data_IF_934405578390
#
_entry.id   IF_934405578390
#
_cell.length_a   1.000
_cell.length_b   1.000
_cell.length_c   1.000
_cell.angle_alpha   90.00
_cell.angle_beta   90.00
_cell.angle_gamma   90.00
#
_symmetry.space_group_name_H-M   'P 1'
#
loop_
_entity.id
_entity.type
_entity.pdbx_description
1 polymer ?
#
# COMPACT_ATOMS: atom_id res chain seq x y z
N UNK A 1 -1.68 63.96 8.56
CA UNK A 1 -2.48 62.62 8.24
C UNK A 1 -1.80 62.02 7.05
N UNK A 2 -1.53 62.81 6.23
CA UNK A 2 -0.82 61.74 4.73
C UNK A 2 0.34 60.89 4.83
N UNK A 3 1.15 61.62 5.74
CA UNK A 3 2.60 61.03 6.31
C UNK A 3 2.73 59.54 7.26
N UNK A 4 1.72 59.84 7.68
CA UNK A 4 0.98 59.00 9.36
C UNK A 4 0.57 57.21 7.88
N UNK A 5 -0.21 57.44 6.81
CA UNK A 5 -1.06 56.66 5.99
C UNK A 5 -0.10 56.17 4.77
N UNK A 6 1.31 56.60 5.14
CA UNK A 6 2.38 56.02 4.21
C UNK A 6 3.30 55.09 5.18
N UNK A 7 3.15 54.98 6.14
CA UNK A 7 4.30 54.46 7.06
C UNK A 7 3.36 53.02 7.69
N UNK A 8 2.05 53.03 7.57
CA UNK A 8 1.20 52.19 7.58
C UNK A 8 1.03 51.15 6.82
N UNK A 9 1.32 51.46 5.46
CA UNK A 9 1.70 50.44 3.97
C UNK A 9 2.79 49.66 4.09
N UNK A 10 3.93 49.87 4.94
CA UNK A 10 5.04 49.14 4.93
C UNK A 10 5.13 48.21 5.97
N UNK A 11 4.22 48.01 6.91
CA UNK A 11 4.12 46.95 7.93
C UNK A 11 3.18 46.39 7.17
N UNK A 12 2.51 45.95 6.39
CA UNK A 12 1.73 45.18 5.97
C UNK A 12 2.10 44.40 4.61
N UNK A 13 3.30 44.43 4.25
CA UNK A 13 4.38 43.61 3.72
C UNK A 13 5.24 42.86 3.66
N UNK A 14 4.96 42.32 5.57
CA UNK A 14 5.86 40.93 6.03
C UNK A 14 5.00 40.04 5.46
N UNK A 15 4.98 39.61 4.07
CA UNK A 15 4.51 38.10 3.30
C UNK A 15 5.16 37.07 4.51
N UNK A 16 4.30 36.27 5.54
CA UNK A 16 4.88 35.24 5.99
C UNK A 16 5.10 34.30 4.56
N UNK A 17 6.77 34.10 5.00
CA UNK A 17 7.48 33.13 4.06
C UNK A 17 7.39 32.36 4.54
N UNK A 18 6.25 31.45 5.32
CA UNK A 18 6.63 29.91 5.19
C UNK A 18 7.51 29.48 4.52
N UNK A 19 8.61 29.50 5.10
CA UNK A 19 10.06 28.77 4.77
C UNK A 19 9.52 27.09 5.13
N UNK A 20 9.27 26.15 3.70
CA UNK A 20 9.39 25.00 3.45
C UNK A 20 10.83 24.44 4.21
N UNK A 21 10.42 24.23 5.61
CA UNK A 21 11.10 23.41 6.90
C UNK A 21 12.07 22.07 5.94
N UNK A 22 12.69 21.70 5.05
CA UNK A 22 13.59 20.73 4.57
C UNK A 22 14.57 20.32 5.75
N UNK A 23 14.28 18.83 5.92
CA UNK A 23 15.54 18.14 6.72
C UNK A 23 16.56 17.76 5.46
N UNK A 24 17.49 17.92 5.06
CA UNK A 24 18.42 17.47 4.49
C UNK A 24 19.44 16.69 5.18
N UNK A 25 20.55 15.51 4.48
CA UNK A 25 21.06 15.04 5.01
C UNK A 25 21.64 14.18 3.99
N UNK A 26 22.80 13.59 4.12
CA UNK A 26 23.84 12.23 3.36
C UNK A 26 23.27 11.21 4.29
N UNK A 27 23.69 9.78 3.59
CA UNK A 27 22.87 8.20 3.82
C UNK A 27 24.71 7.68 3.51
N UNK A 28 25.18 7.28 4.21
CA UNK A 28 26.38 6.68 3.43
C UNK A 28 27.03 5.18 4.38
N UNK A 29 27.60 4.48 4.18
CA UNK A 29 27.72 2.86 4.37
C UNK A 29 28.47 3.31 5.55
N UNK A 30 28.25 2.04 6.56
CA UNK A 30 28.96 2.06 8.02
C UNK A 30 30.40 1.58 7.08
N UNK A 31 31.46 1.72 7.62
CA UNK A 31 32.65 0.98 7.77
C UNK A 31 33.70 1.53 6.31
N UNK A 32 33.26 1.91 5.45
CA UNK A 32 33.62 2.84 4.22
C UNK A 32 33.52 3.61 3.70
N UNK A 33 32.23 4.60 4.02
CA UNK A 33 32.01 5.90 4.28
C UNK A 33 31.67 6.12 2.57
N UNK A 34 31.13 5.06 2.03
CA UNK A 34 30.60 4.95 0.50
C UNK A 34 29.50 5.83 0.64
N UNK A 35 28.56 6.52 -0.25
CA UNK A 35 27.49 6.80 -0.66
C UNK A 35 26.63 6.01 -1.01
N UNK A 36 25.06 6.07 -0.14
CA UNK A 36 24.38 4.67 -0.45
C UNK A 36 23.51 5.66 -1.60
N UNK A 37 23.08 5.59 -2.73
CA UNK A 37 22.49 6.04 -3.13
C UNK A 37 21.33 5.24 -3.14
N UNK A 38 19.81 5.74 -3.66
CA UNK A 38 18.77 4.96 -4.12
C UNK A 38 17.73 4.48 -2.04
N UNK A 39 18.79 5.31 -1.35
CA UNK A 39 18.46 4.48 0.12
C UNK A 39 16.84 5.78 0.17
N UNK A 40 15.69 5.17 1.01
CA UNK A 40 14.55 5.60 1.17
C UNK A 40 15.19 6.46 2.26
N UNK A 41 14.04 7.81 2.77
CA UNK A 41 14.16 8.23 3.92
C UNK A 41 12.83 9.03 4.28
N UNK A 42 12.42 8.38 5.27
CA UNK A 42 10.98 9.11 5.44
C UNK A 42 11.04 9.32 6.54
N UNK A 43 9.57 9.62 6.94
CA UNK A 43 9.29 9.73 8.36
C UNK A 43 8.18 8.96 8.92
N UNK A 44 8.55 7.82 9.82
CA UNK A 44 7.93 6.87 10.41
C UNK A 44 6.22 6.99 10.41
N UNK A 45 5.31 6.38 10.61
CA UNK A 45 3.62 6.53 10.09
C UNK A 45 3.45 7.51 9.18
N UNK A 46 4.08 7.90 8.00
CA UNK A 46 4.11 9.19 6.98
C UNK A 46 4.16 8.63 5.65
N UNK A 47 3.35 9.11 4.73
CA UNK A 47 4.07 8.83 3.30
C UNK A 47 4.30 9.88 2.45
N UNK A 48 5.69 10.41 3.78
CA UNK A 48 6.28 11.80 3.31
C UNK A 48 7.64 10.70 3.57
N UNK A 49 8.50 11.00 2.20
CA UNK A 49 9.41 10.43 2.04
C UNK A 49 10.06 10.85 1.07
N UNK A 50 11.81 10.84 0.56
CA UNK A 50 12.46 10.73 -0.14
C UNK A 50 13.52 10.04 -0.80
N UNK A 51 13.71 9.84 -2.25
CA UNK A 51 15.29 8.87 -1.85
C UNK A 51 16.25 9.56 -2.20
N UNK A 52 17.65 8.93 -1.78
CA UNK A 52 18.77 9.86 -1.87
C UNK A 52 19.29 9.59 -3.21
N UNK A 53 20.00 10.57 -3.79
CA UNK A 53 20.58 11.10 -5.07
C UNK A 53 21.46 9.95 -5.12
N UNK A 54 22.59 10.35 -6.24
CA UNK A 54 23.94 9.20 -6.95
C UNK A 54 24.83 9.54 -5.48
N UNK A 55 25.14 10.71 -4.66
CA UNK A 55 25.86 11.15 -4.07
C UNK A 55 25.24 10.80 -2.22
N UNK A 56 24.47 10.24 -2.07
CA UNK A 56 23.98 9.97 -0.99
C UNK A 56 22.89 10.73 -0.48
N UNK A 57 22.94 12.10 -0.92
CA UNK A 57 22.24 12.76 -0.88
C UNK A 57 20.75 12.88 -0.14
N UNK A 58 19.98 13.50 0.86
CA UNK A 58 18.71 13.85 0.27
C UNK A 58 17.79 14.90 0.82
N UNK A 59 16.82 15.41 0.43
CA UNK A 59 16.10 16.79 0.97
C UNK A 59 14.67 16.68 1.23
N UNK A 60 14.26 16.16 2.24
CA UNK A 60 12.63 15.90 2.58
C UNK A 60 12.07 17.05 3.58
N UNK A 61 10.98 17.38 2.51
CA UNK A 61 9.65 18.33 3.05
C UNK A 61 9.01 17.54 4.62
N UNK A 62 9.41 18.93 5.49
CA UNK A 62 8.80 17.99 7.05
C UNK A 62 7.58 19.48 6.99
N UNK A 63 6.90 19.54 5.73
CA UNK A 63 5.32 20.11 5.87
C UNK A 63 4.22 19.43 6.26
N UNK A 64 3.55 19.62 7.99
CA UNK A 64 2.99 18.95 7.93
C UNK A 64 3.10 17.91 8.87
N UNK A 65 4.52 17.71 9.35
CA UNK A 65 5.46 16.52 10.36
C UNK A 65 5.21 17.47 11.74
N UNK A 66 4.89 17.01 12.67
CA UNK A 66 5.17 17.07 14.13
C UNK A 66 6.44 16.68 14.75
N UNK A 67 7.59 17.78 15.35
CA UNK A 67 8.78 17.28 15.72
C UNK A 67 8.26 17.13 17.46
N UNK A 68 9.35 16.00 17.90
CA UNK A 68 9.99 15.47 17.24
C UNK A 68 9.38 14.69 16.74
N UNK A 69 10.18 13.73 16.01
CA UNK A 69 9.34 12.65 14.99
C UNK A 69 10.41 11.61 14.61
N UNK A 70 10.03 10.46 14.28
CA UNK A 70 11.20 9.10 13.87
C UNK A 70 11.09 9.30 12.58
N UNK A 71 12.40 9.35 12.14
CA UNK A 71 13.31 9.31 10.75
C UNK A 71 13.71 7.86 10.65
N UNK A 72 13.31 7.51 9.54
CA UNK A 72 13.44 6.08 9.11
C UNK A 72 14.63 6.18 7.92
N UNK A 73 15.48 5.62 7.74
CA UNK A 73 16.02 5.21 6.62
C UNK A 73 16.53 3.90 6.36
N UNK A 74 15.88 3.53 4.95
CA UNK A 74 15.72 2.39 4.49
C UNK A 74 16.25 2.04 3.13
N UNK A 75 17.37 0.49 2.94
CA UNK A 75 17.42 0.12 1.83
C UNK A 75 17.76 -1.04 1.46
N UNK A 76 17.58 -1.83 0.60
CA UNK A 76 17.41 -3.35 0.20
C UNK A 76 19.06 -3.24 0.14
N UNK A 77 19.32 -4.95 0.92
CA UNK A 77 20.57 -5.13 1.72
C UNK A 77 21.43 -4.41 2.77
N UNK A 78 21.00 -3.29 3.26
CA UNK A 78 21.08 -2.88 4.66
C UNK A 78 20.42 -2.65 5.79
N UNK A 79 20.30 -2.56 7.07
CA UNK A 79 19.86 -2.68 8.14
C UNK A 79 19.13 -1.24 8.36
N UNK A 80 17.60 -1.31 8.43
CA UNK A 80 17.08 -0.02 8.97
C UNK A 80 17.32 0.44 9.72
N UNK A 81 17.68 1.77 9.28
CA UNK A 81 17.99 3.05 10.95
C UNK A 81 17.28 3.91 10.93
N UNK A 82 16.86 3.70 12.30
CA UNK A 82 15.85 4.40 12.88
C UNK A 82 16.41 5.54 14.15
N UNK A 83 15.87 6.96 13.89
CA UNK A 83 16.78 8.08 14.14
C UNK A 83 15.61 9.23 14.69
N UNK A 84 15.23 9.53 15.86
CA UNK A 84 14.40 10.66 16.24
C UNK A 84 14.55 11.68 16.41
N UNK A 85 14.30 12.73 15.15
CA UNK A 85 14.61 14.12 14.84
C UNK A 85 14.13 15.36 15.41
N UNK A 86 14.65 15.82 16.58
CA UNK A 86 14.11 16.94 17.17
C UNK A 86 13.57 18.35 16.37
N UNK A 87 14.65 18.73 15.40
CA UNK A 87 14.36 20.09 14.35
C UNK A 87 15.35 19.32 13.27
N UNK A 88 15.04 20.76 12.21
CA UNK A 88 15.69 20.44 10.67
C UNK A 88 16.77 21.53 10.83
N UNK A 89 17.80 22.03 11.60
CA UNK A 89 18.74 23.12 11.46
C UNK A 89 19.84 22.24 11.07
N UNK A 90 20.38 21.05 11.23
CA UNK A 90 20.95 20.23 10.70
C UNK A 90 21.34 19.62 9.69
N UNK A 91 22.33 19.39 9.29
CA UNK A 91 22.23 18.38 8.19
C UNK A 91 22.71 17.60 8.69
N UNK A 92 21.79 16.09 8.36
CA UNK A 92 22.06 14.68 8.87
C UNK A 92 22.99 13.85 8.34
N UNK A 93 24.49 13.46 9.00
CA UNK A 93 25.02 12.46 8.41
C UNK A 93 24.78 10.98 8.80
N UNK A 94 24.55 10.36 7.97
CA UNK A 94 23.31 9.15 8.67
C UNK A 94 24.53 7.94 8.18
N UNK A 95 24.99 7.02 8.90
CA UNK A 95 25.48 5.80 8.56
C UNK A 95 24.63 4.48 8.65
N UNK A 96 24.40 3.94 7.53
CA UNK A 96 23.69 2.13 7.54
C UNK A 96 24.32 1.29 7.75
N UNK A 97 24.51 0.10 8.10
CA UNK A 97 25.12 -0.93 8.20
C UNK A 97 24.72 -2.09 6.82
N UNK A 98 25.25 -2.73 6.16
CA UNK A 98 24.84 -4.04 5.16
C UNK A 98 24.54 -5.27 6.28
N UNK A 99 23.11 -5.35 5.62
CA UNK A 99 22.30 -6.99 6.78
C UNK A 99 22.91 -7.93 5.77
N UNK A 100 23.51 -8.46 6.92
CA UNK A 100 24.22 -9.94 6.80
C UNK A 100 23.15 -10.88 6.33
N UNK A 101 22.31 -11.17 4.96
CA UNK A 101 22.14 -12.40 4.68
C UNK A 101 22.24 -13.59 5.04
N UNK A 102 21.98 -14.63 5.68
CA UNK A 102 21.98 -15.62 5.24
C UNK A 102 21.59 -16.41 3.82
N UNK A 103 22.14 -16.68 2.99
CA UNK A 103 21.62 -17.02 1.30
C UNK A 103 20.94 -18.36 2.33
N UNK A 104 19.22 -18.35 2.02
CA UNK A 104 18.81 -19.51 1.58
C UNK A 104 19.41 -19.71 0.11
N UNK A 105 20.01 -20.82 -0.19
CA UNK A 105 19.96 -21.31 -1.34
C UNK A 105 18.71 -21.35 -2.46
N UNK A 106 19.09 -19.86 -2.71
CA UNK A 106 17.87 -19.53 -4.09
C UNK A 106 18.29 -20.42 -5.42
N UNK A 107 17.79 -21.91 -5.53
CA UNK A 107 17.50 -23.44 -6.18
C UNK A 107 17.14 -22.62 -7.42
N UNK A 108 18.17 -21.74 -8.44
CA UNK A 108 17.97 -21.38 -9.40
C UNK A 108 17.27 -22.45 -10.43
N UNK A 109 16.15 -22.81 -10.11
CA UNK A 109 15.47 -23.14 -11.52
C UNK A 109 14.92 -22.18 -12.50
N UNK A 110 16.10 -21.93 -13.19
CA UNK A 110 15.83 -21.04 -14.49
C UNK A 110 14.73 -21.11 -15.38
N UNK A 111 13.38 -20.91 -14.97
CA UNK A 111 12.84 -21.51 -16.31
C UNK A 111 12.91 -19.42 -16.48
N UNK A 112 13.37 -19.07 -17.57
CA UNK A 112 12.93 -17.78 -18.35
C UNK A 112 11.51 -17.14 -18.24
N UNK A 113 10.54 -16.84 -17.01
CA UNK A 113 9.18 -16.87 -16.91
C UNK A 113 9.05 -15.14 -16.86
N UNK A 114 10.25 -14.47 -16.94
CA UNK A 114 10.88 -13.18 -16.27
C UNK A 114 8.93 -12.23 -16.85
N UNK A 115 8.84 -12.30 -18.21
CA UNK A 115 7.53 -11.69 -18.83
C UNK A 115 6.46 -12.18 -18.03
N UNK A 116 5.65 -13.59 -17.88
CA UNK A 116 4.67 -13.84 -17.34
C UNK A 116 4.84 -13.51 -16.06
N UNK A 117 5.91 -13.82 -14.77
CA UNK A 117 5.69 -13.04 -14.09
C UNK A 117 5.59 -11.51 -13.71
N UNK A 118 6.39 -11.15 -14.73
CA UNK A 118 5.91 -9.56 -14.46
C UNK A 118 4.31 -8.82 -14.65
N UNK A 119 3.89 -9.78 -15.83
CA UNK A 119 2.68 -9.20 -16.12
C UNK A 119 1.74 -9.63 -15.41
N UNK A 120 2.08 -10.76 -14.26
CA UNK A 120 1.58 -11.31 -13.13
C UNK A 120 1.31 -10.04 -12.27
N UNK A 121 2.57 -9.57 -11.77
CA UNK A 121 3.21 -8.92 -11.12
C UNK A 121 2.33 -7.90 -11.09
N UNK A 122 2.24 -7.17 -12.07
CA UNK A 122 1.53 -5.79 -12.55
C UNK A 122 -0.13 -5.80 -12.51
N UNK A 123 -0.72 -6.83 -12.65
CA UNK A 123 -1.94 -7.06 -12.32
C UNK A 123 -2.29 -7.39 -11.19
N UNK A 124 -1.78 -8.08 -10.34
CA UNK A 124 -1.54 -8.08 -8.87
C UNK A 124 -1.83 -6.98 -7.75
N UNK A 125 -0.85 -5.85 -8.68
CA UNK A 125 0.10 -5.11 -7.92
C UNK A 125 -0.51 -4.00 -8.32
N UNK A 126 -0.32 -3.46 -9.69
CA UNK A 126 -1.22 -2.43 -10.05
C UNK A 126 -2.83 -2.03 -9.82
N UNK A 127 -3.40 -3.55 -10.09
CA UNK A 127 -4.48 -3.74 -10.34
C UNK A 127 -5.20 -3.81 -11.99
N UNK A 128 -5.87 -5.06 -12.11
CA UNK A 128 -6.51 -5.57 -13.34
C UNK A 128 -7.64 -4.89 -13.69
N UNK A 129 -7.68 -3.81 -13.24
CA UNK A 129 -8.89 -2.63 -13.58
C UNK A 129 -7.86 -1.75 -14.99
N UNK A 130 -8.90 -0.61 -15.32
CA UNK A 130 -8.66 0.27 -16.29
C UNK A 130 -7.44 1.37 -15.62
N UNK A 131 -7.40 0.97 -14.50
CA UNK A 131 -6.52 2.28 -13.71
C UNK A 131 -5.29 1.63 -13.60
N UNK A 132 -5.30 0.23 -13.04
CA UNK A 132 -4.48 -0.48 -13.12
C UNK A 132 -3.59 -0.62 -14.39
N UNK A 133 -4.37 -1.27 -15.42
CA UNK A 133 -3.40 -0.92 -16.89
C UNK A 133 -3.58 0.02 -17.36
N UNK A 134 -3.80 1.51 -17.00
CA UNK A 134 -2.98 2.55 -16.92
C UNK A 134 -1.85 2.91 -16.63
N UNK A 135 -1.59 2.41 -15.54
CA UNK A 135 -0.17 2.29 -14.39
C UNK A 135 0.83 1.95 -15.09
N UNK A 136 1.72 2.80 -14.76
CA UNK A 136 3.16 1.86 -15.10
C UNK A 136 4.34 1.68 -14.11
N UNK A 137 5.21 0.69 -13.94
CA UNK A 137 6.78 0.52 -13.21
C UNK A 137 7.51 1.27 -14.46
N UNK A 138 8.23 2.51 -14.13
CA UNK A 138 9.55 2.86 -14.84
C UNK A 138 10.61 1.90 -14.97
N UNK A 139 11.02 1.40 -13.81
CA UNK A 139 12.20 0.10 -13.48
C UNK A 139 12.05 -0.82 -13.73
N UNK A 140 11.08 -1.82 -14.47
CA UNK A 140 10.83 -3.05 -14.03
C UNK A 140 12.00 -4.23 -14.14
N UNK A 141 12.97 -3.35 -14.26
CA UNK A 141 14.10 -4.28 -13.85
C UNK A 141 14.68 -4.38 -12.69
N UNK A 142 14.30 -3.53 -11.81
CA UNK A 142 14.51 -3.83 -10.64
C UNK A 142 14.11 -4.74 -9.45
N UNK A 143 13.03 -5.21 -10.62
CA UNK A 143 12.00 -6.73 -9.91
C UNK A 143 12.92 -7.81 -10.20
N UNK A 144 13.27 -8.69 -9.21
CA UNK A 144 13.10 -9.93 -8.89
C UNK A 144 12.30 -10.67 -8.77
N UNK A 145 12.60 -11.73 -9.18
CA UNK A 145 11.07 -12.66 -8.83
C UNK A 145 11.41 -14.37 -8.45
N UNK A 146 10.64 -14.92 -7.80
CA UNK A 146 10.79 -16.53 -7.33
C UNK A 146 9.39 -16.93 -7.53
N UNK A 147 9.65 -18.43 -7.46
CA UNK A 147 8.37 -18.94 -8.01
C UNK A 147 8.63 -20.57 -7.28
N UNK A 148 8.11 -20.92 -6.55
CA UNK A 148 8.22 -22.66 -6.20
C UNK A 148 7.26 -23.18 -6.86
N UNK A 149 7.40 -24.51 -7.41
CA UNK A 149 6.99 -25.08 -8.29
C UNK A 149 6.35 -27.05 -7.10
N UNK A 150 5.38 -27.77 -7.89
CA UNK A 150 5.46 -28.56 -7.39
C UNK A 150 4.83 -30.29 -8.47
N UNK A 151 5.51 -31.40 -8.48
CA UNK A 151 5.51 -32.00 -9.04
C UNK A 151 3.94 -32.12 -9.10
N UNK A 152 3.01 -32.11 -9.98
CA UNK A 152 1.38 -32.99 -10.24
C UNK A 152 1.47 -33.87 -10.80
N UNK A 153 0.55 -35.03 -10.76
CA UNK A 153 0.37 -36.34 -11.21
C UNK A 153 -1.15 -35.60 -11.73
N UNK A 154 -1.09 -35.90 -13.17
CA UNK A 154 -3.10 -35.57 -13.27
C UNK A 154 -3.48 -37.18 -14.00
N UNK A 155 -3.98 -37.98 -13.94
CA UNK A 155 -4.41 -39.66 -14.20
C UNK A 155 -5.38 -39.05 -15.56
N UNK A 156 -5.45 -39.18 -16.51
CA UNK A 156 -6.23 -38.87 -18.11
C UNK A 156 -7.16 -40.44 -17.81
N UNK A 157 -7.95 -40.10 -18.24
CA UNK A 157 -9.67 -40.98 -17.94
C UNK A 157 -10.30 -40.92 -19.25
N UNK A 158 -9.70 -40.03 -19.76
CA UNK A 158 -10.58 -40.71 -21.87
C UNK A 158 -9.88 -39.24 -22.53
N UNK A 159 -10.30 -39.51 -23.81
CA UNK A 159 -9.60 -38.89 -24.84
C UNK A 159 -9.98 -37.14 -24.85
N UNK A 160 -10.81 -36.72 -24.01
CA UNK A 160 -11.42 -35.31 -24.07
C UNK A 160 -10.12 -34.98 -22.92
N UNK A 161 -9.78 -35.87 -22.27
CA UNK A 161 -8.27 -34.81 -20.87
C UNK A 161 -7.62 -35.11 -21.85
N UNK A 162 -6.98 -35.98 -22.64
CA UNK A 162 -5.92 -35.96 -23.07
C UNK A 162 -5.84 -34.65 -23.97
N UNK A 163 -6.75 -34.27 -24.98
CA UNK A 163 -7.10 -33.61 -26.28
C UNK A 163 -6.47 -31.81 -24.98
N UNK A 164 -7.29 -31.62 -23.98
CA UNK A 164 -7.29 -30.56 -23.24
C UNK A 164 -6.04 -30.37 -22.37
N UNK A 165 -5.12 -31.26 -21.88
CA UNK A 165 -3.86 -31.63 -22.09
C UNK A 165 -2.75 -31.33 -22.76
N UNK A 166 -2.78 -31.68 -23.91
CA UNK A 166 -2.15 -31.17 -25.44
C UNK A 166 -2.28 -29.95 -25.41
N UNK A 167 -3.84 -29.17 -25.59
CA UNK A 167 -4.03 -27.47 -25.99
C UNK A 167 -3.75 -27.26 -25.20
N UNK A 168 -3.47 -27.16 -24.02
CA UNK A 168 -2.95 -26.68 -22.78
C UNK A 168 -1.59 -25.72 -23.10
N UNK A 169 -0.91 -26.83 -23.87
CA UNK A 169 0.64 -26.43 -24.03
C UNK A 169 1.21 -25.95 -22.94
N UNK A 170 1.74 -26.93 -21.88
CA UNK A 170 2.18 -26.69 -20.43
C UNK A 170 3.40 -27.03 -20.94
N UNK A 171 4.82 -26.31 -20.33
CA UNK A 171 5.70 -26.42 -20.31
C UNK A 171 6.41 -27.76 -19.43
N UNK A 172 6.47 -28.72 -19.70
CA UNK A 172 7.10 -29.60 -18.88
C UNK A 172 6.66 -30.98 -18.50
N UNK A 173 5.33 -31.02 -19.34
CA UNK A 173 4.52 -32.18 -19.33
C UNK A 173 5.53 -33.37 -19.80
N UNK A 174 5.46 -34.26 -18.53
CA UNK A 174 6.00 -36.15 -19.15
C UNK A 174 4.57 -36.41 -19.04
N UNK A 175 4.54 -37.24 -19.76
CA UNK A 175 3.79 -39.01 -20.04
C UNK A 175 4.50 -40.17 -19.89
N UNK A 176 3.62 -40.76 -18.92
CA UNK A 176 3.54 -41.87 -18.45
C UNK A 176 3.62 -42.38 -19.92
N UNK A 177 4.44 -43.97 -20.21
CA UNK A 177 4.67 -44.48 -21.27
C UNK A 177 3.30 -45.09 -22.28
N UNK A 178 2.48 -45.44 -21.00
CA UNK A 178 0.93 -46.43 -21.53
C UNK A 178 0.39 -44.89 -21.54
N UNK A 179 0.82 -43.73 -21.83
CA UNK A 179 -0.27 -42.61 -21.82
C UNK A 179 -1.44 -42.43 -20.74
N UNK A 180 -1.59 -43.48 -19.52
CA UNK A 180 -2.62 -43.15 -18.32
C UNK A 180 -2.46 -41.99 -17.99
N UNK A 181 -1.27 -41.22 -17.48
CA UNK A 181 -0.90 -40.15 -16.75
C UNK A 181 0.02 -39.02 -16.89
N UNK A 182 -0.15 -38.11 -16.58
CA UNK A 182 0.66 -37.08 -17.04
C UNK A 182 1.34 -36.65 -15.91
N UNK A 183 2.87 -36.38 -15.56
CA UNK A 183 3.00 -35.18 -14.57
C UNK A 183 3.58 -33.63 -15.09
N UNK A 184 3.57 -32.96 -14.30
CA UNK A 184 3.79 -31.52 -14.76
C UNK A 184 3.98 -30.87 -13.69
N UNK A 185 5.20 -29.52 -13.69
CA UNK A 185 5.05 -28.89 -12.73
C UNK A 185 4.19 -27.30 -12.29
N UNK A 186 3.03 -27.34 -11.23
CA UNK A 186 2.17 -26.44 -11.04
C UNK A 186 3.29 -25.28 -10.17
N UNK A 187 2.84 -24.15 -10.36
CA UNK A 187 3.29 -22.46 -9.68
C UNK A 187 2.33 -22.65 -8.08
N UNK A 188 2.73 -22.71 -6.85
CA UNK A 188 2.27 -22.72 -5.87
C UNK A 188 2.50 -21.42 -5.48
N UNK A 189 3.29 -20.27 -5.79
CA UNK A 189 3.09 -18.84 -5.22
C UNK A 189 4.10 -18.24 -6.83
N UNK A 190 3.94 -16.71 -6.44
CA UNK A 190 4.80 -15.70 -6.95
C UNK A 190 4.75 -14.93 -5.94
N UNK A 191 6.22 -14.65 -5.88
CA UNK A 191 7.11 -13.80 -5.25
C UNK A 191 7.71 -12.65 -5.67
N UNK A 192 8.29 -11.71 -5.33
CA UNK A 192 8.48 -10.32 -6.05
C UNK A 192 9.38 -9.70 -5.01
N UNK A 193 10.64 -9.06 -4.64
CA UNK A 193 11.00 -8.38 -4.33
C UNK A 193 12.33 -7.03 -4.93
N UNK A 194 12.66 -6.35 -4.80
CA UNK A 194 12.93 -4.98 -5.87
C UNK A 194 14.10 -4.94 -5.25
N UNK A 195 14.98 -4.51 -5.75
CA UNK A 195 16.80 -3.88 -5.82
C UNK A 195 16.83 -2.61 -5.45
N UNK A 196 15.99 -1.97 -5.61
CA UNK A 196 16.33 -0.54 -5.82
C UNK A 196 14.61 -0.20 -5.36
N UNK A 197 13.98 0.89 -5.12
CA UNK A 197 12.88 1.17 -4.92
C UNK A 197 11.59 1.24 -6.11
N UNK A 198 10.44 0.96 -6.68
CA UNK A 198 9.78 1.14 -7.80
C UNK A 198 9.50 2.62 -8.30
N UNK A 199 10.22 3.35 -9.25
CA UNK A 199 9.39 3.52 -9.81
C UNK A 199 7.82 3.66 -10.43
N UNK A 200 6.66 4.30 -9.99
CA UNK A 200 5.72 3.72 -10.15
C UNK A 200 4.51 4.92 -11.14
N UNK A 201 4.05 5.35 -12.00
CA UNK A 201 3.12 5.90 -13.12
C UNK A 201 1.44 6.05 -12.66
N UNK A 202 1.00 6.82 -11.66
CA UNK A 202 -0.52 6.78 -11.93
C UNK A 202 -0.63 7.65 -12.48
N UNK A 203 -0.89 7.45 -13.96
CA UNK A 203 -1.25 8.93 -14.67
C UNK A 203 -2.92 9.06 -14.67
N UNK A 204 -3.74 8.85 -14.20
CA UNK A 204 -5.12 9.40 -13.72
C UNK A 204 -5.34 9.77 -12.13
N UNK A 205 -4.23 9.70 -11.35
CA UNK A 205 -4.18 10.43 -10.07
C UNK A 205 -3.35 11.70 -9.79
N UNK A 206 -2.33 11.58 -11.32
CA UNK A 206 -1.47 12.50 -11.26
C UNK A 206 0.21 12.27 -10.54
N UNK A 207 0.14 11.28 -10.16
CA UNK A 207 1.64 11.20 -9.13
C UNK A 207 2.15 10.38 -9.60
N UNK A 208 4.08 10.35 -9.41
CA UNK A 208 4.60 8.72 -9.54
C UNK A 208 4.95 8.60 -7.89
N UNK A 209 4.75 7.62 -7.76
CA UNK A 209 5.11 6.59 -6.74
C UNK A 209 6.29 6.09 -6.60
N UNK A 210 7.42 6.53 -5.43
CA UNK A 210 8.32 5.44 -5.53
C UNK A 210 8.05 4.17 -4.26
N UNK A 211 8.25 3.42 -4.59
CA UNK A 211 7.75 2.44 -3.42
C UNK A 211 8.70 1.29 -3.08
N UNK A 212 9.27 1.42 -2.16
CA UNK A 212 10.42 0.65 -1.23
C UNK A 212 9.31 -1.03 -1.26
N UNK A 213 9.87 -1.76 -1.79
CA UNK A 213 9.06 -2.91 -2.02
C UNK A 213 9.84 -4.02 -0.59
N UNK A 214 8.99 -4.17 0.29
CA UNK A 214 9.99 -5.16 1.07
C UNK A 214 9.51 -6.58 1.08
N UNK A 215 7.92 -7.08 0.81
CA UNK A 215 7.91 -8.48 0.02
C UNK A 215 6.54 -8.00 -0.79
N UNK A 216 6.37 -8.97 -1.85
CA UNK A 216 5.35 -9.12 -2.43
C UNK A 216 4.90 -10.99 -2.49
N UNK A 217 4.27 -11.21 -2.39
CA UNK A 217 3.86 -12.77 -2.32
C UNK A 217 2.00 -12.94 -2.70
N UNK A 218 1.80 -13.92 -4.01
CA UNK A 218 0.48 -14.23 -3.82
C UNK A 218 0.85 -15.74 -3.52
N UNK A 219 -0.13 -16.57 -3.06
CA UNK A 219 0.04 -17.67 -2.40
C UNK A 219 -1.58 -18.77 -3.05
N UNK A 220 -1.38 -19.08 -4.54
CA UNK A 220 -2.10 -19.72 -5.56
C UNK A 220 -3.48 -20.21 -5.23
N UNK A 221 -3.16 -21.31 -3.99
CA UNK A 221 -3.91 -22.44 -3.63
C UNK A 221 -4.80 -21.99 -2.61
N UNK A 222 -4.45 -20.53 -1.79
CA UNK A 222 -5.16 -19.25 -0.99
C UNK A 222 -5.99 -18.68 -1.48
N UNK A 223 -5.34 -18.27 -3.26
CA UNK A 223 -5.99 -17.24 -3.40
C UNK A 223 -5.70 -15.82 -2.83
N UNK A 224 -4.55 -15.59 -2.12
CA UNK A 224 -4.42 -14.74 -1.41
C UNK A 224 -2.92 -14.09 -2.10
N UNK A 225 -3.26 -12.76 -1.98
CA UNK A 225 -1.95 -11.97 -2.92
C UNK A 225 -1.74 -10.70 -1.71
N UNK A 226 -0.93 -10.68 -0.97
CA UNK A 226 0.01 -9.46 0.07
C UNK A 226 1.31 -9.13 -0.26
N UNK A 227 1.44 -7.79 -0.66
CA UNK A 227 2.49 -6.81 -0.73
C UNK A 227 2.53 -5.59 0.87
N UNK A 228 4.30 -5.89 1.23
CA UNK A 228 4.17 -4.91 1.89
C UNK A 228 5.15 -3.76 1.78
N UNK A 229 5.43 -2.52 2.20
CA UNK A 229 6.29 -1.90 1.50
C UNK A 229 5.63 -0.03 1.92
N UNK A 230 6.54 0.96 1.26
CA UNK A 230 6.57 1.95 1.87
C UNK A 230 6.13 2.75 0.48
N UNK A 231 5.42 3.58 0.47
CA UNK A 231 4.58 4.01 -0.61
C UNK A 231 5.22 5.97 -0.16
N UNK A 232 5.52 6.45 -1.28
CA UNK A 232 6.07 8.19 -1.11
C UNK A 232 6.14 8.54 -2.68
N UNK A 233 4.72 9.51 -2.15
CA UNK A 233 3.65 10.06 -3.52
C UNK A 233 4.63 11.32 -4.08
N UNK A 234 4.75 11.70 -5.04
CA UNK A 234 4.82 13.17 -5.84
C UNK A 234 4.06 13.74 -6.60
N UNK A 235 3.43 14.33 -6.21
CA UNK A 235 2.16 15.03 -7.03
C UNK A 235 2.81 15.97 -8.55
N UNK A 236 2.11 15.38 -9.69
CA UNK A 236 2.76 15.78 -10.91
C UNK A 236 2.17 17.53 -10.92
N UNK A 237 3.24 18.41 -10.03
CA UNK A 237 2.83 19.54 -10.44
C UNK A 237 3.02 20.35 -11.74
N UNK A 238 2.21 21.77 -11.74
CA UNK A 238 2.05 22.07 -13.07
C UNK A 238 1.16 21.01 -14.04
N UNK A 239 0.78 22.30 -15.13
CA UNK A 239 -0.19 21.65 -16.14
C UNK A 239 -1.48 22.79 -16.07
N UNK A 240 -2.73 22.62 -17.38
CA UNK A 240 -3.97 23.58 -17.72
C UNK A 240 -4.98 23.11 -16.22
N UNK A 241 -5.29 24.19 -15.84
CA UNK A 241 -6.27 24.28 -14.41
C UNK A 241 -7.44 22.84 -15.21
N UNK A 242 -8.02 22.55 -16.34
CA UNK A 242 -8.78 21.43 -16.94
C UNK A 242 -7.65 20.32 -16.19
N UNK A 243 -6.38 19.89 -16.48
CA UNK A 243 -5.69 18.65 -15.85
C UNK A 243 -5.68 18.20 -14.52
N UNK A 244 -5.70 19.32 -13.95
CA UNK A 244 -5.79 19.96 -12.26
C UNK A 244 -7.48 19.03 -11.83
N UNK A 245 -8.30 20.19 -12.26
CA UNK A 245 -9.31 19.50 -12.12
C UNK A 245 -9.45 18.10 -12.16
N UNK A 246 -9.00 17.18 -13.25
CA UNK A 246 -9.30 16.04 -13.24
C UNK A 246 -8.55 14.95 -12.78
N UNK A 247 -7.47 15.71 -12.31
CA UNK A 247 -6.71 14.90 -10.85
C UNK A 247 -7.86 15.04 -9.49
N UNK A 248 -7.93 16.00 -9.28
CA UNK A 248 -9.08 16.00 -7.86
C UNK A 248 -9.71 14.94 -7.68
N UNK A 249 -10.76 15.78 -9.08
CA UNK A 249 -12.22 14.64 -9.07
C UNK A 249 -11.68 13.37 -8.86
N UNK A 250 -10.90 12.51 -9.78
CA UNK A 250 -10.18 11.18 -9.80
C UNK A 250 -9.75 10.88 -7.98
N UNK A 251 -9.00 11.57 -7.48
CA UNK A 251 -8.51 11.42 -6.40
C UNK A 251 -9.64 11.51 -5.30
N UNK A 252 -10.36 12.08 -5.63
CA UNK A 252 -12.01 12.32 -4.47
C UNK A 252 -12.40 11.38 -5.19
N UNK A 253 -12.93 10.48 -6.19
CA UNK A 253 -13.42 8.90 -6.66
C UNK A 253 -12.45 7.95 -6.30
N UNK A 254 -11.14 7.87 -5.53
CA UNK A 254 -10.24 6.94 -5.50
C UNK A 254 -9.83 6.85 -3.68
N UNK A 255 -10.38 8.22 -3.10
CA UNK A 255 -10.80 8.18 -1.62
C UNK A 255 -11.68 7.55 -0.91
N UNK A 256 -12.89 7.64 -1.91
CA UNK A 256 -13.77 7.51 -0.72
C UNK A 256 -14.29 5.51 -1.38
N UNK A 257 -14.50 5.26 -0.34
CA UNK A 257 -14.82 3.12 -0.15
C UNK A 257 -13.10 2.77 -0.52
N UNK A 258 -12.02 3.44 0.09
CA UNK A 258 -10.73 3.13 0.19
C UNK A 258 -10.47 2.69 1.62
N UNK A 259 -9.25 1.88 1.98
CA UNK A 259 -8.47 1.71 3.31
C UNK A 259 -8.60 2.84 4.33
N UNK A 260 -7.96 3.75 3.64
CA UNK A 260 -7.71 5.47 4.48
C UNK A 260 -8.87 6.00 4.40
N UNK A 261 -9.87 5.58 3.96
CA UNK A 261 -11.43 6.69 4.52
C UNK A 261 -11.82 5.76 5.29
N UNK A 262 -12.18 4.61 5.09
CA UNK A 262 -12.35 3.66 6.60
C UNK A 262 -11.45 3.76 7.70
N UNK A 263 -10.27 3.95 7.95
CA UNK A 263 -9.63 4.14 9.13
C UNK A 263 -9.74 5.13 9.64
N UNK A 264 -9.54 6.21 8.66
CA UNK A 264 -10.06 7.60 9.21
C UNK A 264 -11.48 7.76 10.00
N UNK A 265 -13.04 7.31 9.28
CA UNK A 265 -13.64 7.07 9.70
C UNK A 265 -13.83 6.20 11.00
N UNK A 266 -13.35 5.34 11.14
CA UNK A 266 -12.86 4.16 12.21
C UNK A 266 -12.36 5.09 13.58
N UNK A 267 -11.20 5.67 12.99
CA UNK A 267 -10.65 6.45 14.11
C UNK A 267 -11.44 7.60 14.59
N UNK A 268 -11.96 8.15 13.96
CA UNK A 268 -13.51 9.74 14.30
C UNK A 268 -14.40 8.42 14.60
N UNK A 269 -14.86 7.28 15.19
CA UNK A 269 -16.07 6.45 15.48
C UNK A 269 -17.02 6.85 14.79
N UNK A 270 -16.56 7.38 13.39
CA UNK A 270 -18.01 7.64 12.32
C UNK A 270 -18.04 7.14 11.51
N UNK A 271 -18.17 5.90 11.64
CA UNK A 271 -18.33 4.37 10.53
C UNK A 271 -19.44 4.58 9.96
N UNK A 272 -20.77 4.98 10.41
CA UNK A 272 -22.15 4.66 9.65
C UNK A 272 -22.47 6.33 9.36
N UNK A 273 -21.85 7.72 9.48
CA UNK A 273 -22.04 9.02 9.22
C UNK A 273 -21.09 8.94 7.51
N UNK A 274 -20.10 8.07 7.89
CA UNK A 274 -18.97 8.18 6.56
C UNK A 274 -19.46 6.64 5.63
N UNK A 275 -20.85 5.86 5.76
CA UNK A 275 -21.50 4.85 5.16
C UNK A 275 -20.98 3.36 5.26
N UNK A 276 -20.03 3.51 6.36
CA UNK A 276 -20.00 2.23 6.70
C UNK A 276 -20.85 1.59 7.79
N UNK A 277 -21.00 0.09 7.59
CA UNK A 277 -21.50 -1.10 8.75
C UNK A 277 -20.78 -2.53 8.66
N UNK A 278 -19.91 -2.68 10.06
CA UNK A 278 -19.49 -3.74 10.46
C UNK A 278 -20.36 -4.92 10.32
N UNK A 279 -20.13 -6.41 9.75
CA UNK A 279 -20.76 -7.25 10.25
C UNK A 279 -19.98 -8.36 10.84
N UNK A 280 -20.41 -9.80 11.62
CA UNK A 280 -19.89 -10.63 11.13
C UNK A 280 -20.53 -11.65 11.37
N UNK A 281 -19.74 -13.14 11.00
CA UNK A 281 -20.52 -14.14 10.65
C UNK A 281 -20.26 -15.11 12.40
N UNK A 282 -21.21 -15.33 12.82
CA UNK A 282 -21.76 -16.04 13.76
C UNK A 282 -21.75 -17.09 14.20
N UNK A 283 -21.48 -18.47 14.20
CA UNK A 283 -21.83 -19.67 14.44
C UNK A 283 -23.10 -19.56 15.47
N UNK A 284 -24.10 -20.52 15.07
CA UNK A 284 -25.47 -20.65 15.55
C UNK A 284 -25.55 -21.77 16.91
N UNK A 285 -25.86 -21.92 18.21
CA UNK A 285 -25.50 -22.80 18.50
C UNK A 285 -26.04 -23.92 18.68
N UNK A 286 -26.48 -24.72 17.34
CA UNK A 286 -26.69 -25.59 16.37
C UNK A 286 -25.15 -26.12 15.42
N UNK A 287 -23.81 -25.25 15.53
CA UNK A 287 -23.04 -25.52 15.31
C UNK A 287 -22.89 -25.79 13.74
N UNK A 288 -24.39 -25.54 12.87
CA UNK A 288 -24.31 -26.09 11.54
C UNK A 288 -25.06 -24.55 10.86
N UNK A 289 -25.07 -23.95 11.31
CA UNK A 289 -25.39 -22.90 10.74
C UNK A 289 -24.98 -21.75 11.27
N UNK A 290 -24.82 -19.97 10.13
CA UNK A 290 -24.19 -19.19 10.57
C UNK A 290 -25.09 -18.01 10.12
N UNK A 291 -24.91 -17.35 11.25
CA UNK A 291 -25.73 -16.09 11.34
C UNK A 291 -24.78 -14.75 10.48
N UNK A 292 -25.34 -13.47 10.02
CA UNK A 292 -24.24 -12.62 9.89
C UNK A 292 -25.10 -11.40 10.81
N UNK A 293 -24.47 -10.95 11.56
CA UNK A 293 -25.19 -10.22 12.64
C UNK A 293 -23.91 -8.85 12.67
N UNK A 294 -24.68 -7.44 13.08
CA UNK A 294 -23.94 -6.24 12.99
C UNK A 294 -22.91 -6.70 14.55
N UNK A 295 -21.82 -6.22 14.02
CA UNK A 295 -20.56 -5.59 14.91
C UNK A 295 -20.39 -4.68 15.15
N UNK A 296 -19.82 -4.42 16.71
CA UNK A 296 -19.49 -3.27 17.14
C UNK A 296 -18.15 -3.64 17.82
N UNK A 297 -17.30 -2.48 16.94
CA UNK A 297 -16.15 -2.53 16.68
C UNK A 297 -15.47 -1.47 18.14
N UNK A 298 -16.42 -0.72 18.84
CA UNK A 298 -15.89 0.21 19.65
C UNK A 298 -15.23 -0.42 21.18
N UNK A 299 -15.91 -1.27 21.46
CA UNK A 299 -15.19 -2.24 23.19
C UNK A 299 -13.68 -2.39 23.09
N UNK A 300 -13.49 -2.52 21.34
CA UNK A 300 -12.33 -3.49 21.25
C UNK A 300 -11.17 -2.05 20.58
N UNK A 301 -11.30 -0.78 20.76
CA UNK A 301 -10.79 0.73 20.17
C UNK A 301 -10.25 1.03 21.84
N UNK A 302 -8.57 1.51 21.58
CA UNK A 302 -9.03 2.20 23.01
C UNK A 302 -7.19 2.96 22.59
N UNK A 303 -7.33 4.66 23.02
CA UNK A 303 -6.53 5.15 22.31
C UNK A 303 -5.34 5.12 23.09
N UNK A 304 -4.06 5.33 22.41
CA UNK A 304 -2.55 5.21 23.02
C UNK A 304 -1.74 6.27 22.02
N UNK A 305 -1.35 7.10 23.22
CA UNK A 305 -0.39 8.13 22.56
C UNK A 305 -1.01 9.48 22.29
N UNK A 306 -0.93 10.18 21.07
CA UNK A 306 -1.48 11.48 20.97
C UNK A 306 -2.85 11.19 19.81
N UNK A 307 -2.31 10.07 18.28
CA UNK A 307 -2.85 9.77 17.55
C UNK A 307 -2.92 8.44 17.20
N UNK A 308 -3.20 7.90 17.92
CA UNK A 308 -3.47 6.40 17.65
C UNK A 308 -4.29 5.50 18.42
N UNK A 309 -5.15 4.77 17.61
CA UNK A 309 -5.75 3.65 18.17
C UNK A 309 -5.20 2.41 18.52
N UNK A 310 -5.43 1.80 19.22
CA UNK A 310 -5.02 0.75 19.28
C UNK A 310 -5.74 -0.87 19.50
N UNK A 311 -5.87 -1.29 18.60
CA UNK A 311 -7.26 -2.52 18.51
C UNK A 311 -6.56 -4.13 19.40
N UNK A 312 -7.27 -4.22 20.27
CA UNK A 312 -7.28 -5.61 20.74
C UNK A 312 -7.95 -6.56 20.86
N UNK A 313 -8.14 -7.79 20.92
CA UNK A 313 -8.84 -8.80 21.25
C UNK A 313 -9.43 -9.77 19.74
N UNK A 314 -9.01 -9.03 18.71
CA UNK A 314 -9.79 -8.93 17.30
C UNK A 314 -8.77 -10.40 16.28
N UNK A 315 -7.63 -10.77 17.11
CA UNK A 315 -6.45 -11.52 15.96
C UNK A 315 -7.33 -12.50 15.23
N UNK A 316 -6.75 -13.19 14.38
CA UNK A 316 -7.96 -13.89 13.51
C UNK A 316 -8.92 -14.17 13.26
N UNK A 317 -9.68 -13.05 13.68
CA UNK A 317 -11.31 -12.92 13.20
C UNK A 317 -11.47 -11.78 11.94
N UNK A 318 -12.46 -12.12 11.46
CA UNK A 318 -13.03 -11.53 9.96
C UNK A 318 -13.77 -11.27 9.93
N UNK A 319 -14.26 -9.69 9.84
CA UNK A 319 -15.43 -8.81 9.63
C UNK A 319 -15.18 -8.78 8.11
N UNK A 320 -16.71 -8.28 7.69
CA UNK A 320 -17.47 -7.98 6.94
C UNK A 320 -17.70 -6.55 6.24
N UNK A 321 -16.82 -5.94 5.84
CA UNK A 321 -17.13 -3.87 5.66
C UNK A 321 -18.05 -4.02 5.10
N UNK A 322 -19.43 -3.37 5.15
CA UNK A 322 -20.61 -2.73 3.86
C UNK A 322 -19.73 -1.21 4.05
N UNK A 323 -20.08 -0.90 2.48
CA UNK A 323 -19.98 0.46 2.33
C UNK A 323 -21.21 0.85 1.69
N UNK A 324 -22.03 2.07 1.76
CA UNK A 324 -23.09 2.28 1.38
C UNK A 324 -22.88 3.63 0.51
N UNK A 325 -22.21 3.99 -0.65
CA UNK A 325 -22.35 5.25 -1.46
C UNK A 325 -23.61 5.39 -2.64
N UNK A 326 -23.85 6.48 -3.01
CA UNK A 326 -24.60 7.46 -3.74
C UNK A 326 -23.90 7.01 -5.33
N UNK A 327 -24.55 7.30 -6.07
CA UNK A 327 -24.05 7.09 -7.54
C UNK A 327 -22.75 7.31 -8.13
N UNK A 328 -21.87 8.49 -7.42
CA UNK A 328 -21.05 9.25 -7.86
C UNK A 328 -19.67 8.22 -6.73
N UNK A 329 -20.40 7.38 -5.21
CA UNK A 329 -19.52 6.83 -4.73
C UNK A 329 -19.63 6.99 -3.35
N UNK A 330 -20.11 8.87 -3.29
CA UNK A 330 -20.12 9.42 -1.94
C UNK A 330 -20.57 8.87 -0.92
N UNK A 331 -20.39 9.19 0.17
CA UNK A 331 -20.95 8.25 1.40
C UNK A 331 -22.79 8.59 1.85
N UNK A 332 -23.09 7.80 2.66
CA UNK A 332 -24.48 8.21 2.46
C UNK A 332 -24.38 7.43 3.88
N UNK A 333 -25.08 8.33 4.82
CA UNK A 333 -25.74 8.19 6.00
C UNK A 333 -26.53 6.81 6.40
N UNK A 334 -26.58 6.38 7.34
CA UNK A 334 -27.79 4.97 7.51
C UNK A 334 -28.89 5.30 7.26
N UNK A 335 -29.53 6.86 7.63
CA UNK A 335 -31.13 7.19 7.55
C UNK A 335 -31.45 6.24 5.85
N UNK A 336 -30.29 6.92 5.12
CA UNK A 336 -30.33 6.48 3.40
C UNK A 336 -29.93 4.98 3.01
N UNK A 337 -29.47 4.22 3.75
CA UNK A 337 -29.04 2.51 3.47
C UNK A 337 -30.56 1.72 2.93
N UNK A 338 -31.53 2.52 3.14
CA UNK A 338 -33.04 1.89 2.86
C UNK A 338 -32.60 1.53 1.22
N UNK A 339 -32.53 -0.03 0.64
CA UNK A 339 -33.39 -0.21 -0.61
C UNK A 339 -31.62 -0.37 -1.40
N UNK A 340 -30.48 0.33 -0.66
CA UNK A 340 -29.31 0.59 -1.52
C UNK A 340 -28.13 -1.13 -0.87
N UNK A 341 -27.72 -1.41 -2.20
CA UNK A 341 -26.85 -2.45 -2.55
C UNK A 341 -25.48 -1.73 -2.26
N UNK A 342 -25.16 -2.30 -0.60
CA UNK A 342 -23.51 -1.72 -0.36
C UNK A 342 -22.62 -2.79 -1.12
N UNK A 343 -21.50 -2.21 -1.09
CA UNK A 343 -20.12 -2.63 -1.80
C UNK A 343 -19.70 -3.39 -0.29
N UNK A 344 -19.17 -4.53 -0.66
CA UNK A 344 -18.91 -5.60 0.34
C UNK A 344 -17.72 -5.65 -0.05
N UNK A 345 -16.57 -5.72 1.15
CA UNK A 345 -15.19 -5.91 1.72
C UNK A 345 -15.13 -7.12 2.89
N UNK A 346 -13.92 -7.34 3.04
CA UNK A 346 -13.77 -8.02 4.47
C UNK A 346 -12.27 -7.39 5.36
N UNK A 347 -12.32 -7.47 6.04
CA UNK A 347 -11.67 -6.76 7.00
C UNK A 347 -10.67 -7.73 7.72
N UNK A 348 -9.55 -8.57 8.40
CA UNK A 348 -8.88 -9.27 8.83
C UNK A 348 -7.69 -8.60 9.38
N UNK A 349 -7.86 -9.06 11.29
CA UNK A 349 -6.83 -8.74 12.14
C UNK A 349 -5.64 -9.81 12.17
N UNK A 350 -4.50 -9.78 11.88
CA UNK A 350 -3.71 -10.49 11.57
C UNK A 350 -2.89 -10.71 13.33
N UNK A 351 -2.97 -9.69 13.58
CA UNK A 351 -2.62 -9.68 15.17
C UNK A 351 -2.87 -9.46 16.53
N UNK A 352 -2.86 -9.52 17.86
CA UNK A 352 -3.07 -9.42 18.90
C UNK A 352 -3.27 -7.70 19.14
N UNK A 353 -3.07 -7.18 18.53
CA UNK A 353 -2.59 -5.69 18.70
C UNK A 353 -2.44 -4.73 17.36
N UNK A 354 -2.82 -4.37 16.87
CA UNK A 354 -3.63 -3.41 15.30
C UNK A 354 -3.12 -1.96 15.94
N UNK A 355 -2.73 -1.49 15.44
CA UNK A 355 -2.67 0.31 15.40
C UNK A 355 -3.44 1.01 14.39
N UNK A 356 -3.79 1.85 13.73
CA UNK A 356 -4.25 2.88 13.05
C UNK A 356 -3.96 4.11 13.43
N UNK A 357 -3.78 4.92 12.47
CA UNK A 357 -3.92 6.40 13.35
C UNK A 357 -3.95 7.33 12.79
N UNK A 358 -4.20 8.63 13.36
CA UNK A 358 -5.26 9.76 13.01
C UNK A 358 -5.44 9.86 11.36
N UNK A 359 -4.41 9.74 10.79
CA UNK A 359 -4.30 10.09 9.02
C UNK A 359 -4.75 9.01 8.29
N UNK A 360 -5.35 7.78 8.78
CA UNK A 360 -5.39 6.78 8.09
C UNK A 360 -4.94 5.59 7.87
N UNK A 361 -3.55 5.47 8.25
CA UNK A 361 -2.41 4.67 8.27
C UNK A 361 -2.27 3.09 9.36
N UNK A 362 -1.60 2.43 8.77
CA UNK A 362 -1.73 1.65 9.93
C UNK A 362 -0.58 0.91 9.97
N UNK A 363 0.88 1.91 10.08
CA UNK A 363 2.40 1.25 9.88
C UNK A 363 2.73 -0.05 9.60
N UNK A 364 3.49 -1.01 10.91
CA UNK A 364 3.57 -2.07 10.74
C UNK A 364 2.37 -3.69 11.12
N UNK A 365 0.90 -2.77 11.56
CA UNK A 365 0.45 -3.57 11.92
C UNK A 365 -0.38 -4.57 10.92
N UNK A 366 -0.29 -5.35 10.91
CA UNK A 366 -1.12 -6.59 10.17
C UNK A 366 -2.51 -6.74 10.31
N UNK A 367 -2.64 -5.51 9.34
CA UNK A 367 -4.08 -5.53 9.08
C UNK A 367 -5.29 -5.33 7.82
N UNK A 368 -5.35 -6.31 7.11
CA UNK A 368 -5.45 -7.00 5.86
C UNK A 368 -7.04 -7.06 5.29
N UNK A 369 -6.89 -6.23 4.21
CA UNK A 369 -8.51 -5.59 3.77
C UNK A 369 -8.43 -6.61 2.57
N UNK A 370 -10.01 -6.90 2.06
CA UNK A 370 -10.02 -8.01 0.88
C UNK A 370 -11.86 -7.67 0.28
N UNK A 371 -11.87 -7.84 -0.77
CA UNK A 371 -13.12 -7.85 -1.52
C UNK A 371 -12.78 -6.25 -2.50
N UNK A 372 -13.75 -5.27 -2.55
CA UNK A 372 -13.51 -3.98 -3.29
C UNK A 372 -12.22 -3.14 -2.61
N UNK A 373 -12.04 -3.49 -0.94
CA UNK A 373 -11.11 -2.61 -0.23
C UNK A 373 -9.71 -3.08 -0.51
N UNK A 374 -9.56 -4.24 -0.65
CA UNK A 374 -8.11 -5.38 -0.85
C UNK A 374 -7.97 -5.19 -2.28
N UNK A 375 -8.97 -5.80 -3.22
CA UNK A 375 -8.69 -5.50 -4.61
C UNK A 375 -8.05 -4.48 -5.38
N UNK A 376 -8.11 -2.92 -4.61
CA UNK A 376 -7.66 -1.95 -5.28
C UNK A 376 -6.41 -2.03 -5.46
N UNK A 377 -5.42 -2.24 -6.25
CA UNK A 377 -4.05 -2.45 -6.26
C UNK A 377 -3.67 -0.80 -6.27
N UNK A 378 -2.52 -0.33 -6.08
CA UNK A 378 -1.40 0.60 -6.20
C UNK A 378 -1.94 1.93 -6.95
N UNK A 379 -2.57 1.49 -8.11
CA UNK A 379 -3.06 2.66 -8.86
C UNK A 379 -4.19 3.21 -8.06
N UNK A 380 -4.78 2.75 -7.23
CA UNK A 380 -5.91 3.72 -6.15
C UNK A 380 -5.57 4.00 -5.10
N UNK A 381 -4.50 4.08 -5.02
CA UNK A 381 -3.75 4.77 -3.47
C UNK A 381 -3.42 6.19 -3.62
N UNK A 382 -3.32 7.11 -2.17
CA UNK A 382 -3.58 8.28 -2.32
C UNK A 382 -2.99 8.42 -1.08
N UNK A 383 -1.64 9.32 -0.82
CA UNK A 383 -0.63 9.85 0.02
C UNK A 383 -1.89 9.75 1.36
N UNK A 384 -1.12 9.39 2.21
CA UNK A 384 -1.54 9.63 3.81
C UNK A 384 -2.48 11.20 4.23
N UNK A 385 -1.37 12.21 3.94
CA UNK A 385 -1.99 13.65 3.47
C UNK A 385 -3.05 14.28 2.65
N UNK A 386 -3.61 13.80 1.82
CA UNK A 386 -5.06 13.62 0.85
C UNK A 386 -5.79 14.24 1.71
N UNK A 387 -6.39 15.09 1.37
CA UNK A 387 -7.76 15.12 1.74
C UNK A 387 -8.84 15.82 0.86
N UNK A 388 -10.03 15.28 0.85
CA UNK A 388 -10.97 15.99 0.34
C UNK A 388 -11.40 16.98 0.36
N UNK A 389 -12.02 18.27 -0.83
CA UNK A 389 -12.39 19.40 -0.27
C UNK A 389 -13.79 19.33 0.75
N UNK A 390 -14.69 18.32 0.84
CA UNK A 390 -15.17 18.03 1.83
C UNK A 390 -14.88 18.24 3.70
N UNK A 391 -13.86 17.65 3.44
CA UNK A 391 -12.39 17.93 5.12
C UNK A 391 -12.05 19.20 4.97
N UNK A 392 -11.71 19.60 3.95
CA UNK A 392 -10.90 21.37 4.17
C UNK A 392 -12.39 22.38 4.59
N UNK A 393 -13.33 21.83 4.97
CA UNK A 393 -13.98 22.82 4.98
C UNK A 393 -15.32 22.97 6.38
#
# INVERSE_FOLDING_TARGET
MRALMTLLALVAGLHFLCGQSVLSGRVTEAGNQQPVPFATVYFDGTTTGQTTDEDGRFQLSVSGIELPAVLVVSHVGYETLTLPVKDTKEELQLEIRIREQVMSTVVVQDRNQRQKNLQEFRQLFLGSDAWGQAARILNEEALVFNRDYVNQKLVIRNDYMRKMVQDAKRPNIQWAADGSYVTFDQAVNLEATAKVPLEVELPDLGYTVRVDLKSFETIYKQGTTSYFGHFFFQGKEGGDAKRKRRFEKKRERAYYNSSLHFLRALYQGALAENGYRLLEEERKGDGRNTAIVPFDIQPYLKPVGNDQLEITGLAGRNLIVLYYGDRKGQPLPESRWKNRQPVQSGLHFGDQECVIRADGTTGESSLYFSGNLGNRGVSWLLPSDYQTEAENK
#
